data_IF_973754005439
#
_entry.id   IF_973754005439
#
_cell.length_a   1.000
_cell.length_b   1.000
_cell.length_c   1.000
_cell.angle_alpha   90.00
_cell.angle_beta   90.00
_cell.angle_gamma   90.00
#
_symmetry.space_group_name_H-M   'P 1'
#
loop_
_entity.id
_entity.type
_entity.pdbx_description
1 polymer ?
#
# COMPACT_ATOMS: atom_id res chain seq x y z
N UNK A 1 -19.87 -9.10 -5.14
CA UNK A 1 -18.74 -9.82 -5.05
C UNK A 1 -17.64 -8.82 -4.69
N UNK A 2 -16.57 -8.75 -3.80
CA UNK A 2 -15.32 -7.78 -3.50
C UNK A 2 -14.85 -7.85 -4.39
N UNK A 3 -14.03 -6.79 -5.22
CA UNK A 3 -13.26 -6.31 -5.49
C UNK A 3 -11.69 -6.80 -4.98
N UNK A 4 -10.38 -7.17 -5.76
CA UNK A 4 -9.38 -7.09 -4.82
C UNK A 4 -8.90 -5.46 -4.78
N UNK A 5 -7.96 -5.00 -4.16
CA UNK A 5 -7.68 -4.03 -3.79
C UNK A 5 -6.05 -3.89 -3.45
N UNK A 6 -5.17 -2.94 -3.64
CA UNK A 6 -4.00 -2.33 -3.51
C UNK A 6 -4.02 -1.39 -2.64
N UNK A 7 -3.18 -1.69 -1.59
CA UNK A 7 -2.96 -0.99 -0.30
C UNK A 7 -1.77 -0.04 0.29
N UNK A 8 -1.80 0.99 0.29
CA UNK A 8 -0.51 1.88 0.37
C UNK A 8 -0.09 1.28 1.69
N UNK A 9 1.16 1.74 1.72
CA UNK A 9 2.32 1.72 2.83
C UNK A 9 1.71 2.57 3.98
N UNK A 10 1.01 3.72 3.19
CA UNK A 10 0.69 4.67 4.52
C UNK A 10 -0.58 4.25 5.59
N UNK A 11 -1.85 3.20 4.18
CA UNK A 11 -2.51 2.79 5.55
C UNK A 11 -1.97 1.33 6.46
N UNK A 12 -1.25 1.20 6.24
CA UNK A 12 -0.64 0.24 7.37
C UNK A 12 -0.05 1.14 8.74
N UNK A 13 0.74 1.98 8.17
CA UNK A 13 1.41 2.48 9.11
C UNK A 13 0.62 3.62 9.69
N UNK A 14 -0.73 4.12 9.37
CA UNK A 14 -1.35 4.88 10.27
C UNK A 14 -1.98 3.55 10.90
N UNK A 15 -2.37 3.00 11.07
CA UNK A 15 -3.35 1.35 11.29
C UNK A 15 -2.75 1.43 12.48
N UNK A 16 -1.14 1.24 12.60
CA UNK A 16 -0.59 1.38 13.62
C UNK A 16 -0.10 1.98 14.47
N UNK A 17 -0.18 3.41 13.74
CA UNK A 17 -0.20 4.51 14.79
C UNK A 17 -1.59 4.82 15.49
N UNK A 18 -1.52 4.84 17.14
CA UNK A 18 -2.73 4.92 17.76
C UNK A 18 -3.17 6.23 18.15
N UNK A 19 -1.91 6.99 17.73
CA UNK A 19 -1.89 8.44 18.47
C UNK A 19 -2.00 9.14 17.42
N UNK A 20 -2.16 8.58 16.35
CA UNK A 20 -1.78 9.46 14.18
C UNK A 20 -4.11 9.68 14.18
N UNK A 21 -4.00 11.09 13.38
CA UNK A 21 -5.53 11.09 13.12
C UNK A 21 -5.68 10.10 12.09
N UNK A 22 -6.80 9.41 12.17
CA UNK A 22 -7.37 8.41 11.05
C UNK A 22 -6.46 7.17 11.19
N UNK A 23 -6.66 6.90 12.39
CA UNK A 23 -5.54 5.71 12.81
C UNK A 23 -6.87 4.66 12.72
N UNK A 24 -8.23 5.03 13.41
CA UNK A 24 -9.02 4.17 13.90
C UNK A 24 -9.58 3.27 12.66
N UNK A 25 -9.67 4.27 11.66
CA UNK A 25 -10.67 4.15 10.51
C UNK A 25 -9.30 3.21 9.76
N UNK A 26 -8.50 3.69 9.55
CA UNK A 26 -6.72 2.89 8.82
C UNK A 26 -7.57 1.32 9.52
N UNK A 27 -7.45 1.34 10.90
CA UNK A 27 -7.45 -0.21 11.52
C UNK A 27 -8.95 -1.00 11.10
N UNK A 28 -9.98 -0.15 11.23
CA UNK A 28 -11.21 -0.56 10.39
C UNK A 28 -11.29 -1.19 9.24
N UNK A 29 -10.60 -0.74 8.29
CA UNK A 29 -10.47 -0.92 6.95
C UNK A 29 -10.02 -2.16 6.72
N UNK A 30 -8.32 -2.03 7.41
CA UNK A 30 -7.45 -3.40 7.09
C UNK A 30 -8.44 -4.82 7.53
N UNK A 31 -8.94 -4.63 8.83
CA UNK A 31 -9.76 -5.45 9.67
C UNK A 31 -11.17 -5.45 8.69
N UNK A 32 -11.71 -4.89 8.11
CA UNK A 32 -12.73 -5.41 6.99
C UNK A 32 -12.29 -6.14 5.93
N UNK A 33 -11.61 -5.92 5.44
CA UNK A 33 -10.34 -6.50 4.44
C UNK A 33 -10.56 -8.05 4.69
N UNK A 34 -9.59 -8.26 6.13
CA UNK A 34 -9.26 -10.01 6.68
C UNK A 34 -10.65 -10.25 6.37
N UNK A 35 -11.88 -9.33 7.56
CA UNK A 35 -12.61 -10.43 7.47
C UNK A 35 -13.95 -11.04 6.48
N UNK A 36 -13.60 -10.11 5.45
CA UNK A 36 -14.62 -10.29 4.25
C UNK A 36 -13.51 -10.86 3.80
N UNK A 37 -12.64 -11.37 3.66
CA UNK A 37 -11.47 -11.69 2.97
C UNK A 37 -11.38 -11.51 1.13
N UNK A 38 -11.39 -10.03 1.24
CA UNK A 38 -11.01 -9.36 -0.07
C UNK A 38 -9.26 -9.42 -0.18
N UNK A 39 -9.41 -10.11 -1.59
CA UNK A 39 -7.84 -9.77 -1.78
C UNK A 39 -7.09 -8.65 -1.41
N UNK A 40 -6.06 -8.71 -0.68
CA UNK A 40 -4.78 -7.16 -0.74
C UNK A 40 -4.05 -7.65 -2.21
N UNK A 41 -3.79 -7.08 -3.09
CA UNK A 41 -2.29 -7.27 -3.69
C UNK A 41 -1.48 -6.00 -4.07
N UNK A 42 -0.27 -6.36 -3.00
CA UNK A 42 0.49 -4.44 -2.58
C UNK A 42 1.36 -5.57 -3.42
N UNK A 43 2.51 -4.41 -4.14
CA UNK A 43 4.21 -4.93 -4.56
C UNK A 43 4.60 -4.92 -2.91
N UNK A 44 5.69 -6.72 -3.28
CA UNK A 44 6.60 -6.83 -2.00
C UNK A 44 7.26 -5.19 -1.09
N UNK A 45 7.37 -4.80 -1.69
CA UNK A 45 8.42 -3.49 -1.64
C UNK A 45 7.75 -2.53 -0.09
N UNK A 46 5.95 -2.89 -0.01
CA UNK A 46 5.35 -2.22 1.33
C UNK A 46 5.95 -2.94 1.83
N UNK A 47 6.74 -3.92 2.58
CA UNK A 47 7.22 -4.36 3.64
C UNK A 47 8.07 -3.21 3.88
N UNK A 48 9.50 -3.11 3.43
CA UNK A 48 10.32 -1.90 3.77
C UNK A 48 10.16 -0.73 3.94
N UNK A 49 9.33 0.07 3.26
CA UNK A 49 8.22 1.13 3.16
C UNK A 49 7.74 1.15 4.60
N UNK A 50 7.07 0.34 5.31
CA UNK A 50 6.78 0.04 6.47
C UNK A 50 7.38 0.08 7.95
N UNK A 51 8.55 -0.78 7.97
CA UNK A 51 9.55 -0.80 8.17
C UNK A 51 10.37 0.62 8.68
N UNK A 52 10.18 1.32 7.20
CA UNK A 52 11.22 2.60 7.33
C UNK A 52 10.44 3.85 7.97
N UNK A 53 9.07 3.83 7.63
CA UNK A 53 8.02 4.43 8.51
C UNK A 53 7.89 4.40 9.38
N UNK A 54 8.01 3.02 10.19
CA UNK A 54 7.63 3.32 11.66
C UNK A 54 9.01 3.17 12.03
N UNK A 55 10.35 2.76 11.47
CA UNK A 55 11.61 3.10 12.47
C UNK A 55 11.64 4.43 12.80
N UNK A 56 11.19 5.51 12.00
CA UNK A 56 11.24 6.95 12.15
C UNK A 56 10.52 7.09 12.63
N UNK A 57 9.13 7.29 12.84
CA UNK A 57 8.34 7.69 14.16
C UNK A 57 8.47 7.33 15.61
N UNK A 58 9.34 5.72 15.91
CA UNK A 58 9.57 4.97 17.09
C UNK A 58 10.84 5.47 17.51
N UNK A 59 11.40 6.57 17.31
CA UNK A 59 12.87 6.97 17.48
C UNK A 59 13.65 6.22 16.73
N UNK A 60 13.81 5.28 15.81
CA UNK A 60 14.86 4.15 15.45
C UNK A 60 14.55 3.15 16.22
N UNK A 61 13.35 2.73 16.30
CA UNK A 61 13.05 1.68 17.23
C UNK A 61 12.19 0.76 15.86
N UNK A 62 13.40 -0.13 15.28
CA UNK A 62 13.27 -1.25 13.88
C UNK A 62 12.58 -2.34 14.41
N UNK A 63 12.88 -2.81 15.69
CA UNK A 63 12.41 -4.22 16.23
C UNK A 63 10.61 -3.93 15.59
N UNK A 64 10.29 -2.98 16.04
CA UNK A 64 8.73 -2.59 16.25
C UNK A 64 8.12 -2.74 14.81
N UNK A 65 9.22 -2.18 13.77
CA UNK A 65 8.89 -1.69 12.19
C UNK A 65 8.68 -3.48 11.71
N UNK A 66 10.20 -4.06 12.09
CA UNK A 66 10.07 -5.28 11.74
C UNK A 66 8.90 -6.39 11.72
N UNK A 67 8.29 -6.36 13.07
CA UNK A 67 7.67 -6.82 13.66
C UNK A 67 6.13 -6.29 13.16
N UNK A 68 6.25 -5.57 12.83
CA UNK A 68 4.54 -5.07 12.22
C UNK A 68 4.94 -5.76 10.57
N UNK A 69 5.85 -5.80 9.83
CA UNK A 69 6.12 -6.26 8.45
C UNK A 69 5.91 -7.59 8.48
N UNK A 70 6.20 -8.50 9.71
CA UNK A 70 5.40 -9.64 9.33
C UNK A 70 4.36 -10.12 9.78
N UNK A 71 3.46 -9.58 10.37
CA UNK A 71 2.38 -9.71 10.99
C UNK A 71 1.42 -8.92 9.28
N UNK A 72 1.71 -8.12 8.85
CA UNK A 72 1.39 -7.88 7.66
C UNK A 72 1.49 -8.82 6.41
N UNK A 73 2.98 -9.50 6.52
CA UNK A 73 2.89 -10.59 5.48
C UNK A 73 2.30 -11.76 5.44
N UNK A 74 2.06 -12.16 7.07
CA UNK A 74 1.36 -13.13 7.17
C UNK A 74 -0.45 -12.95 7.54
N UNK A 75 -0.82 -11.86 6.61
CA UNK A 75 -2.27 -11.72 6.62
C UNK A 75 -2.97 -12.88 5.36
N UNK A 76 -3.83 -13.36 6.03
CA UNK A 76 -3.72 -14.54 4.98
C UNK A 76 -4.60 -14.43 3.76
N UNK A 77 -5.12 -13.38 3.20
CA UNK A 77 -5.71 -12.81 1.92
C UNK A 77 -5.00 -11.57 1.53
N UNK A 78 -3.49 -11.64 2.07
CA UNK A 78 -2.94 -10.45 1.19
C UNK A 78 -1.45 -11.35 0.22
N UNK A 79 -1.41 -10.72 -0.85
CA UNK A 79 -0.33 -11.35 -1.52
C UNK A 79 0.46 -10.13 -1.74
N UNK A 80 1.77 -10.41 -1.65
CA UNK A 80 2.82 -9.81 -2.14
C UNK A 80 3.77 -9.83 -3.56
N UNK A 81 3.62 -8.75 -4.25
CA UNK A 81 3.74 -9.01 -5.94
C UNK A 81 5.71 -8.23 -5.98
N UNK A 82 6.39 -9.54 -6.57
CA UNK A 82 7.92 -9.21 -6.80
C UNK A 82 8.32 -8.10 -7.61
N UNK A 83 9.07 -7.18 -7.06
CA UNK A 83 9.32 -6.52 -8.53
C UNK A 83 10.39 -7.15 -9.39
N UNK A 84 9.88 -8.02 -10.00
CA UNK A 84 10.15 -8.42 -11.44
C UNK A 84 10.75 -7.97 -12.64
N UNK A 85 11.20 -8.27 -13.90
CA UNK A 85 11.45 -7.65 -14.69
C UNK A 85 10.30 -6.59 -15.55
N UNK A 86 9.10 -7.83 -15.84
CA UNK A 86 7.88 -7.20 -16.29
C UNK A 86 7.41 -6.46 -15.78
N UNK A 87 7.25 -6.36 -13.95
CA UNK A 87 7.11 -5.49 -13.58
C UNK A 87 7.47 -4.16 -13.95
N UNK A 88 8.90 -4.10 -13.77
CA UNK A 88 9.68 -3.12 -13.43
C UNK A 88 9.46 -2.33 -15.11
N UNK A 89 9.73 -3.24 -16.38
CA UNK A 89 9.04 -2.08 -17.30
C UNK A 89 8.13 -1.79 -17.08
N UNK A 90 6.98 -2.06 -16.65
CA UNK A 90 5.79 -1.46 -16.85
C UNK A 90 5.58 -0.47 -15.72
N UNK A 91 6.49 -0.26 -14.48
CA UNK A 91 6.48 0.91 -13.87
C UNK A 91 7.64 2.14 -14.75
N UNK A 92 8.89 1.60 -15.81
CA UNK A 92 9.57 2.62 -15.94
C UNK A 92 8.58 3.26 -17.15
N UNK A 93 7.93 2.63 -17.87
CA UNK A 93 6.88 3.17 -18.92
C UNK A 93 5.79 4.57 -18.44
N UNK A 94 5.40 3.49 -16.75
CA UNK A 94 4.72 4.99 -16.07
C UNK A 94 5.20 5.84 -15.67
N UNK A 95 6.18 5.70 -15.17
CA UNK A 95 7.00 6.27 -14.61
C UNK A 95 7.47 7.77 -15.63
N UNK A 96 7.66 7.14 -16.67
CA UNK A 96 8.37 8.27 -17.96
C UNK A 96 7.12 9.45 -18.56
N UNK A 97 5.79 8.61 -18.46
CA UNK A 97 5.14 9.00 -19.07
C UNK A 97 4.20 9.79 -18.03
N UNK A 98 3.86 9.67 -16.89
CA UNK A 98 3.62 10.58 -15.96
C UNK A 98 4.49 11.18 -15.18
N UNK A 99 5.63 11.26 -15.11
CA UNK A 99 6.62 11.75 -14.28
C UNK A 99 6.35 11.51 -12.76
N UNK A 100 6.23 9.93 -12.47
CA UNK A 100 6.20 9.57 -11.31
C UNK A 100 7.18 9.25 -10.59
N UNK A 101 7.51 9.32 -9.23
CA UNK A 101 8.85 8.69 -8.26
C UNK A 101 8.32 7.15 -8.61
N UNK A 102 9.40 6.52 -8.13
CA UNK A 102 9.19 4.74 -8.61
C UNK A 102 8.42 4.44 -8.15
N UNK A 103 8.28 4.52 -6.33
CA UNK A 103 7.77 3.97 -5.83
C UNK A 103 5.70 4.37 -6.26
N UNK A 104 5.36 5.03 -6.50
CA UNK A 104 4.48 5.46 -7.10
C UNK A 104 4.04 5.08 -8.57
N UNK A 105 5.17 5.00 -9.69
CA UNK A 105 4.81 4.11 -10.55
C UNK A 105 4.73 2.40 -10.55
N UNK A 106 5.38 2.30 -9.28
CA UNK A 106 5.38 0.48 -9.08
C UNK A 106 4.06 0.22 -8.34
N UNK A 107 3.36 1.33 -7.51
CA UNK A 107 2.09 0.77 -7.36
C UNK A 107 1.03 0.96 -8.30
N UNK A 108 1.34 1.55 -8.63
CA UNK A 108 0.00 2.17 -10.59
C UNK A 108 0.30 0.65 -11.11
N UNK A 109 1.72 0.38 -11.74
CA UNK A 109 1.71 -0.67 -12.43
C UNK A 109 1.67 -2.22 -11.60
N UNK A 110 1.53 -2.66 -10.35
CA UNK A 110 0.34 -3.45 -9.79
C UNK A 110 -0.93 -3.22 -9.57
N UNK A 111 -1.62 -1.90 -9.57
CA UNK A 111 -3.29 -1.59 -9.54
C UNK A 111 -3.33 -1.87 -10.97
N UNK A 112 -2.81 -1.52 -11.72
CA UNK A 112 -3.06 -1.38 -13.26
C UNK A 112 -2.76 -3.28 -14.46
N UNK A 113 -1.80 -4.13 -12.96
CA UNK A 113 -1.68 -5.41 -14.06
C UNK A 113 -3.11 -6.31 -13.14
N UNK A 114 -3.36 -6.11 -11.75
CA UNK A 114 -4.36 -7.20 -10.75
C UNK A 114 -5.86 -6.24 -11.00
N UNK A 115 -5.93 -5.13 -11.61
CA UNK A 115 -7.17 -4.10 -11.76
C UNK A 115 -7.57 -3.76 -10.63
N UNK A 116 -6.82 -3.72 -9.74
CA UNK A 116 -7.33 -2.75 -8.38
C UNK A 116 -7.69 -1.88 -8.14
N UNK A 117 -7.87 -1.37 -7.61
CA UNK A 117 -8.27 0.10 -6.71
C UNK A 117 -6.80 0.12 -5.96
N UNK A 118 -6.85 1.59 -6.00
CA UNK A 118 -5.13 2.17 -4.90
C UNK A 118 -6.09 2.46 -3.27
N UNK A 119 -5.86 2.02 -2.59
CA UNK A 119 -6.13 2.94 -1.30
C UNK A 119 -4.95 3.35 -0.68
N UNK A 120 -4.85 4.66 -0.50
CA UNK A 120 -4.05 5.44 0.01
C UNK A 120 -4.43 6.68 0.65
N UNK A 121 -3.64 7.07 1.89
CA UNK A 121 -3.31 8.32 2.87
C UNK A 121 -3.03 9.52 2.19
N UNK A 122 -2.27 9.03 1.26
CA UNK A 122 -1.36 9.96 0.45
C UNK A 122 -2.18 11.54 -0.63
N UNK A 123 -1.90 11.82 -0.02
CA UNK A 123 -2.64 13.28 -1.05
C UNK A 123 -2.34 13.69 -2.16
N UNK A 124 -0.90 13.23 -2.01
CA UNK A 124 0.35 13.93 -3.31
C UNK A 124 0.16 12.36 -3.99
N UNK A 125 0.15 11.41 -3.93
CA UNK A 125 -0.47 10.19 -4.81
C UNK A 125 -2.13 10.40 -5.13
N UNK A 126 -2.81 10.37 -4.06
CA UNK A 126 -4.11 10.46 -4.95
C UNK A 126 -4.58 11.14 -6.52
N UNK A 127 -3.49 12.47 -6.12
CA UNK A 127 -3.80 13.22 -6.73
C UNK A 127 -3.17 13.00 -8.25
N UNK A 128 -1.63 12.33 -8.48
CA UNK A 128 -0.83 11.53 -9.56
C UNK A 128 -1.40 10.70 -9.93
N UNK A 129 -1.96 9.64 -9.21
CA UNK A 129 -2.37 8.38 -9.48
C UNK A 129 -3.63 8.34 -10.15
N UNK A 130 -4.51 9.42 -9.55
CA UNK A 130 -5.81 9.34 -10.09
C UNK A 130 -6.06 9.15 -11.63
N UNK A 131 -5.34 9.44 -12.22
CA UNK A 131 -5.47 9.77 -13.73
C UNK A 131 -5.33 8.36 -14.36
N UNK A 132 -4.26 7.94 -13.68
CA UNK A 132 -3.86 6.41 -14.54
C UNK A 132 -4.56 5.10 -13.64
N UNK A 133 -5.22 4.89 -12.72
CA UNK A 133 -6.04 4.44 -12.10
C UNK A 133 -6.72 4.48 -10.84
N UNK A 134 -7.96 4.28 -10.11
CA UNK A 134 -8.95 4.88 -9.53
C UNK A 134 -8.28 4.48 -7.99
N UNK A 135 -8.36 5.52 -7.48
CA UNK A 135 -7.01 5.96 -6.24
C UNK A 135 -8.46 6.20 -5.53
N UNK A 136 -8.42 5.71 -3.94
CA UNK A 136 -9.37 6.04 -2.96
C UNK A 136 -8.94 5.92 -1.60
N UNK A 137 -9.50 7.11 -0.64
CA UNK A 137 -9.25 6.60 0.58
C UNK A 137 -9.70 5.41 1.48
N UNK A 138 -9.43 5.04 2.38
CA UNK A 138 -10.35 3.67 3.31
C UNK A 138 -11.84 4.35 3.95
N UNK A 139 -12.10 5.72 3.93
CA UNK A 139 -13.34 5.85 4.43
C UNK A 139 -14.95 5.82 3.01
N UNK A 140 -13.75 5.74 2.01
CA UNK A 140 -14.91 5.30 0.90
C UNK A 140 -15.10 4.25 -0.10
#
# INVERSE_FOLDING_TARGET
>A
MSQPVTVDASIFVNAFSPTEEGSDKSWEYINSLRRDGIPIIVPALVLPEIVAAISKKQNNNSKFGIRLAEEIRNIPNLALIPLDEFLAEQAVSIAATYNLRSTDAIYAAVSIRFGTDLVTLDREQLARLGKIVPVKTPDK
#
